data_IF_916136519649
#
_entry.id   IF_916136519649
#
_cell.length_a   1.000
_cell.length_b   1.000
_cell.length_c   1.000
_cell.angle_alpha   90.00
_cell.angle_beta   90.00
_cell.angle_gamma   90.00
#
_symmetry.space_group_name_H-M   'P 1'
#
loop_
_entity.id
_entity.type
_entity.pdbx_description
1 polymer ?
#
# COMPACT_ATOMS: atom_id res chain seq x y z
N UNK A 1 -16.15 39.01 -10.50
CA UNK A 1 -16.42 37.11 -10.98
C UNK A 1 -15.97 36.02 -9.87
N UNK A 2 -16.83 36.12 -8.57
CA UNK A 2 -16.17 34.69 -7.92
C UNK A 2 -16.01 33.62 -8.66
N UNK A 3 -14.43 33.44 -8.06
CA UNK A 3 -13.69 31.69 -8.70
C UNK A 3 -13.65 30.77 -7.03
N UNK A 4 -14.37 30.07 -7.95
CA UNK A 4 -14.24 28.85 -7.06
C UNK A 4 -13.31 28.02 -6.93
N UNK A 5 -12.84 27.93 -5.15
CA UNK A 5 -11.70 27.08 -4.86
C UNK A 5 -12.01 25.71 -3.98
N UNK A 6 -12.73 24.32 -4.18
CA UNK A 6 -13.27 23.77 -3.21
C UNK A 6 -12.23 22.68 -2.51
N UNK A 7 -11.75 23.65 -1.40
CA UNK A 7 -10.82 22.48 -0.46
C UNK A 7 -10.75 21.37 0.05
N UNK A 8 -10.94 20.07 -0.97
CA UNK A 8 -10.78 18.93 0.30
C UNK A 8 -9.64 18.99 1.30
N UNK A 9 -9.73 18.86 2.66
CA UNK A 9 -9.18 18.43 3.92
C UNK A 9 -9.58 17.01 3.96
N UNK A 10 -8.25 16.51 3.74
CA UNK A 10 -8.36 14.89 4.48
C UNK A 10 -7.91 15.07 5.93
N UNK A 11 -8.49 14.56 6.51
CA UNK A 11 -8.32 14.40 8.27
C UNK A 11 -7.93 12.62 8.50
N UNK A 12 -6.28 12.39 8.19
CA UNK A 12 -5.98 11.74 8.95
C UNK A 12 -5.27 12.15 10.11
N UNK A 13 -5.33 11.71 10.79
CA UNK A 13 -5.14 11.43 12.29
C UNK A 13 -5.32 11.01 13.58
N UNK A 14 -4.16 9.50 13.64
CA UNK A 14 -4.30 8.71 14.50
C UNK A 14 -4.96 8.82 15.80
N UNK A 15 -5.32 7.92 16.48
CA UNK A 15 -5.65 8.12 17.68
C UNK A 15 -4.46 7.96 18.87
N UNK A 16 -4.55 8.97 19.72
CA UNK A 16 -3.93 8.77 21.08
C UNK A 16 -4.29 8.64 21.91
N UNK A 17 -3.67 7.38 22.54
CA UNK A 17 -3.76 6.68 23.87
C UNK A 17 -4.08 7.10 25.26
N UNK A 18 -3.48 8.21 25.26
CA UNK A 18 -2.72 8.86 27.09
C UNK A 18 -4.48 10.02 27.34
N UNK A 19 -5.34 9.81 27.11
CA UNK A 19 -6.12 10.45 27.33
C UNK A 19 -6.96 10.53 28.93
N UNK A 20 -6.91 9.16 29.32
CA UNK A 20 -7.76 8.50 29.84
C UNK A 20 -7.64 8.79 31.61
N UNK A 21 -6.40 9.48 31.59
CA UNK A 21 -5.87 9.62 33.18
C UNK A 21 -5.95 10.73 34.32
N UNK A 22 -6.69 11.17 33.80
CA UNK A 22 -6.88 12.83 34.86
C UNK A 22 -8.00 13.31 35.11
N UNK A 23 -9.24 12.90 34.89
CA UNK A 23 -11.08 12.68 35.09
C UNK A 23 -11.07 12.10 36.14
N UNK A 24 -10.68 10.86 36.88
CA UNK A 24 -11.32 10.06 38.25
C UNK A 24 -10.66 10.89 39.39
N UNK A 25 -10.06 11.71 39.80
CA UNK A 25 -9.10 11.97 40.73
C UNK A 25 -9.65 13.39 41.51
N UNK A 26 -10.54 13.91 40.53
CA UNK A 26 -11.34 15.43 41.09
C UNK A 26 -12.78 15.14 42.11
N UNK A 27 -13.36 14.28 41.96
CA UNK A 27 -14.65 14.22 42.67
C UNK A 27 -14.59 13.15 44.47
N UNK A 28 -13.50 12.84 44.75
CA UNK A 28 -13.39 12.43 46.06
C UNK A 28 -13.05 13.12 47.46
N UNK A 29 -12.56 14.75 47.08
CA UNK A 29 -11.95 14.78 48.45
C UNK A 29 -13.23 15.93 48.69
N UNK A 30 -13.81 15.48 49.77
CA UNK A 30 -15.26 16.32 50.77
C UNK A 30 -15.39 15.73 52.09
N UNK A 31 -14.62 14.61 52.48
CA UNK A 31 -14.19 13.61 53.75
C UNK A 31 -13.20 13.73 54.17
N UNK A 32 -12.41 14.08 55.12
CA UNK A 32 -10.98 13.85 55.12
C UNK A 32 -10.79 12.48 56.25
N UNK A 33 -10.44 11.75 54.88
CA UNK A 33 -9.64 10.21 55.56
C UNK A 33 -8.95 9.68 53.90
N UNK A 34 -7.97 9.62 53.94
CA UNK A 34 -7.50 8.65 53.38
C UNK A 34 -7.63 7.62 53.29
N UNK A 35 -8.14 6.48 52.40
CA UNK A 35 -8.23 5.36 52.65
C UNK A 35 -6.95 4.49 52.41
N UNK A 36 -6.35 3.70 53.30
CA UNK A 36 -5.08 3.01 52.15
C UNK A 36 -4.90 2.67 50.45
N UNK A 37 -4.20 3.17 50.26
CA UNK A 37 -4.01 2.74 48.52
C UNK A 37 -3.60 1.65 48.32
N UNK A 38 -4.26 0.25 47.57
CA UNK A 38 -4.02 -0.50 47.01
C UNK A 38 -3.78 -0.98 45.82
N UNK A 39 -2.68 -1.11 45.59
CA UNK A 39 -2.20 -1.74 43.87
C UNK A 39 -3.00 -2.89 43.01
N UNK A 40 -3.85 -2.62 42.70
CA UNK A 40 -4.51 -3.88 42.20
C UNK A 40 -4.01 -3.80 40.56
N UNK A 41 -3.42 -5.51 40.29
CA UNK A 41 -3.10 -5.62 38.57
C UNK A 41 -4.30 -5.44 38.28
N UNK A 42 -4.16 -5.93 36.97
CA UNK A 42 -5.00 -6.28 35.32
C UNK A 42 -6.03 -6.93 35.66
N UNK A 43 -5.59 -8.32 36.35
CA UNK A 43 -6.50 -9.47 36.57
C UNK A 43 -7.01 -9.32 38.00
N UNK A 44 -7.42 -8.86 38.77
CA UNK A 44 -7.56 -8.71 40.16
C UNK A 44 -9.20 -7.66 40.35
N UNK A 45 -10.01 -8.41 41.05
CA UNK A 45 -11.21 -8.26 41.32
C UNK A 45 -11.31 -7.84 42.56
N UNK A 46 -11.91 -6.44 43.35
CA UNK A 46 -11.63 -6.20 44.90
C UNK A 46 -13.42 -6.23 44.64
N UNK A 47 -13.80 -7.32 45.87
CA UNK A 47 -15.46 -6.91 46.19
C UNK A 47 -15.17 -6.31 47.95
N UNK A 48 -15.77 -5.12 47.77
CA UNK A 48 -16.30 -4.57 49.72
C UNK A 48 -17.67 -5.17 50.14
N UNK A 49 -17.57 -6.09 51.25
CA UNK A 49 -18.49 -6.38 51.96
C UNK A 49 -18.13 -5.67 53.20
N UNK A 50 -19.19 -5.19 53.84
CA UNK A 50 -19.12 -4.57 55.24
C UNK A 50 -20.02 -5.39 56.06
N UNK A 51 -20.08 -5.65 57.00
CA UNK A 51 -20.60 -6.33 57.68
C UNK A 51 -20.79 -5.68 59.40
N UNK A 52 -21.90 -5.50 59.87
CA UNK A 52 -22.00 -4.84 60.85
C UNK A 52 -21.85 -6.03 62.46
N UNK A 53 -20.67 -5.85 63.22
CA UNK A 53 -20.79 -6.81 64.32
C UNK A 53 -20.89 -6.82 65.77
N UNK A 54 -21.39 -6.48 66.42
CA UNK A 54 -21.57 -5.93 67.70
C UNK A 54 -20.38 -6.78 68.75
N UNK A 55 -19.67 -6.14 69.03
CA UNK A 55 -18.68 -7.04 70.12
C UNK A 55 -17.24 -6.72 69.64
N UNK A 56 -16.29 -6.35 70.48
CA UNK A 56 -14.83 -6.77 70.71
C UNK A 56 -13.99 -7.88 69.88
N UNK A 57 -13.34 -7.66 68.54
CA UNK A 57 -12.49 -9.00 68.11
C UNK A 57 -11.46 -8.80 68.68
N UNK A 58 -10.25 -9.51 69.29
CA UNK A 58 -8.80 -9.68 69.19
C UNK A 58 -8.21 -10.64 68.29
N UNK A 59 -7.51 -9.81 67.11
CA UNK A 59 -6.99 -9.76 65.90
C UNK A 59 -7.11 -11.70 65.63
N UNK A 60 -7.34 -12.20 64.10
CA UNK A 60 -7.25 -13.61 64.14
C UNK A 60 -6.36 -13.15 62.72
N UNK A 61 -5.52 -14.42 62.89
CA UNK A 61 -4.77 -14.99 61.42
C UNK A 61 -4.87 -16.13 61.00
N UNK A 62 -4.79 -15.70 59.39
CA UNK A 62 -5.44 -17.46 59.09
C UNK A 62 -4.30 -17.50 57.55
N UNK A 63 -3.10 -18.68 57.53
CA UNK A 63 -2.44 -18.67 56.13
C UNK A 63 -3.68 -18.31 54.97
N UNK A 64 -2.86 -17.29 54.03
CA UNK A 64 -3.84 -17.38 52.50
C UNK A 64 -4.52 -16.20 52.50
N UNK A 65 -4.93 -15.79 53.81
CA UNK A 65 -5.84 -14.52 53.69
C UNK A 65 -4.98 -13.39 54.86
N UNK A 66 -5.15 -12.00 54.46
CA UNK A 66 -4.55 -11.07 54.90
C UNK A 66 -5.82 -10.24 55.20
N UNK A 67 -6.38 -10.30 57.11
CA UNK A 67 -7.25 -9.72 57.61
C UNK A 67 -6.78 -8.43 58.06
N UNK A 68 -7.16 -7.22 57.87
CA UNK A 68 -6.72 -5.81 58.49
C UNK A 68 -8.00 -5.47 59.18
N UNK A 69 -7.84 -5.14 60.41
CA UNK A 69 -8.63 -4.07 61.28
C UNK A 69 -7.91 -2.64 61.54
N UNK A 70 -8.57 -1.66 60.97
CA UNK A 70 -7.95 -0.49 61.41
C UNK A 70 -8.48 0.15 62.86
N UNK A 71 -7.75 0.04 63.92
CA UNK A 71 -8.38 0.32 65.52
C UNK A 71 -8.42 1.48 65.80
N UNK A 72 -8.82 2.42 64.37
CA UNK A 72 -8.77 4.18 64.58
C UNK A 72 -9.89 4.98 65.19
N UNK A 73 -11.21 4.12 64.90
CA UNK A 73 -12.14 4.52 65.22
C UNK A 73 -13.21 3.76 66.11
N UNK A 74 -13.00 4.24 66.93
CA UNK A 74 -13.62 3.34 68.36
C UNK A 74 -14.88 3.56 68.90
N UNK A 75 -15.71 4.33 67.94
CA UNK A 75 -17.24 4.51 68.23
C UNK A 75 -18.31 4.11 66.86
N UNK A 76 -18.24 3.16 66.38
CA UNK A 76 -19.44 2.57 65.40
C UNK A 76 -18.91 1.30 65.04
N UNK A 77 -19.70 -0.13 65.52
CA UNK A 77 -20.23 -1.57 65.57
C UNK A 77 -19.61 -2.13 64.38
N UNK A 78 -18.93 -1.69 63.26
CA UNK A 78 -18.72 -2.25 61.56
C UNK A 78 -16.96 -2.72 61.57
N UNK A 79 -16.60 -3.99 60.92
CA UNK A 79 -15.28 -4.25 61.04
C UNK A 79 -16.00 -5.07 59.16
N UNK A 80 -14.56 -3.63 58.82
CA UNK A 80 -14.50 -4.02 57.15
C UNK A 80 -13.76 -5.55 56.73
N UNK A 81 -14.23 -6.20 55.77
CA UNK A 81 -13.59 -7.51 55.53
C UNK A 81 -12.93 -7.12 54.54
N UNK A 82 -11.69 -6.96 53.60
CA UNK A 82 -11.39 -7.50 52.56
C UNK A 82 -10.61 -8.53 51.64
N UNK A 83 -11.51 -9.13 50.69
CA UNK A 83 -11.45 -10.33 50.16
C UNK A 83 -10.84 -10.33 48.78
N UNK A 84 -9.51 -10.53 48.62
CA UNK A 84 -8.59 -10.79 47.51
C UNK A 84 -8.83 -11.81 46.82
N UNK A 85 -9.64 -11.47 45.57
CA UNK A 85 -9.43 -12.91 44.84
C UNK A 85 -8.24 -12.64 43.39
N UNK A 86 -7.36 -13.35 43.02
CA UNK A 86 -6.31 -13.46 41.92
C UNK A 86 -7.18 -14.48 40.85
N UNK A 87 -7.13 -14.11 39.86
CA UNK A 87 -8.19 -14.92 38.59
C UNK A 87 -7.39 -14.64 37.09
N UNK A 88 -6.98 -15.91 36.56
CA UNK A 88 -6.11 -16.28 35.57
C UNK A 88 -6.74 -15.59 34.10
N UNK A 89 -8.51 -15.59 33.81
CA UNK A 89 -8.73 -15.15 32.30
C UNK A 89 -10.01 -14.06 32.66
N UNK A 90 -9.63 -13.68 31.40
CA UNK A 90 -11.10 -12.36 31.78
C UNK A 90 -12.95 -12.61 31.10
N UNK A 91 -12.74 -13.51 30.14
CA UNK A 91 -13.81 -13.92 29.04
C UNK A 91 -14.55 -15.33 29.90
N UNK A 92 -14.00 -15.93 31.02
CA UNK A 92 -15.12 -16.61 31.94
C UNK A 92 -16.16 -16.00 33.15
N UNK A 93 -15.54 -14.79 33.14
CA UNK A 93 -16.01 -13.77 34.38
C UNK A 93 -17.24 -13.25 34.52
N UNK A 94 -17.83 -13.30 33.35
CA UNK A 94 -19.67 -12.89 33.02
C UNK A 94 -20.62 -14.11 33.30
N UNK A 95 -19.54 -15.17 33.10
CA UNK A 95 -20.62 -17.04 33.74
C UNK A 95 -20.43 -17.46 34.41
N UNK A 96 -19.27 -16.90 35.40
CA UNK A 96 -19.20 -18.38 36.27
C UNK A 96 -19.60 -17.47 37.87
N UNK A 97 -19.45 -16.12 37.65
CA UNK A 97 -20.02 -15.71 39.51
C UNK A 97 -21.34 -15.88 38.78
N UNK A 98 -21.83 -16.74 39.46
CA UNK A 98 -23.55 -16.71 40.01
C UNK A 98 -23.65 -16.18 41.25
N UNK A 99 -24.42 -15.33 41.78
CA UNK A 99 -24.16 -14.05 43.34
C UNK A 99 -24.72 -15.15 44.13
N UNK A 100 -24.93 -16.66 43.91
CA UNK A 100 -24.79 -18.22 45.04
C UNK A 100 -24.05 -18.14 45.29
N UNK A 101 -22.57 -18.41 44.29
CA UNK A 101 -21.28 -19.06 45.12
C UNK A 101 -20.80 -17.86 45.94
N UNK A 102 -21.26 -16.79 45.63
CA UNK A 102 -20.52 -15.59 46.56
C UNK A 102 -21.09 -15.69 48.05
N UNK A 103 -22.14 -16.06 48.28
CA UNK A 103 -22.76 -16.02 49.87
C UNK A 103 -22.77 -17.26 50.06
N UNK A 104 -22.42 -18.45 49.03
CA UNK A 104 -21.64 -19.91 49.72
C UNK A 104 -20.55 -19.78 51.04
N UNK A 105 -19.62 -19.07 50.11
CA UNK A 105 -18.18 -18.31 50.59
C UNK A 105 -18.33 -17.63 51.71
N UNK A 106 -19.25 -16.73 51.50
CA UNK A 106 -19.43 -15.63 52.84
C UNK A 106 -19.99 -16.44 53.94
N UNK A 107 -20.79 -17.61 53.58
CA UNK A 107 -21.55 -18.31 54.98
C UNK A 107 -20.44 -19.54 55.57
N UNK A 108 -19.77 -19.90 54.73
CA UNK A 108 -18.38 -20.60 55.16
C UNK A 108 -17.35 -20.12 56.57
N UNK A 109 -16.92 -18.58 55.16
CA UNK A 109 -15.84 -17.54 56.48
C UNK A 109 -16.74 -17.24 57.93
N UNK A 110 -18.24 -17.18 57.77
CA UNK A 110 -18.95 -16.88 58.65
C UNK A 110 -18.86 -18.23 59.74
N UNK A 111 -19.05 -19.28 59.12
CA UNK A 111 -19.04 -20.13 60.37
C UNK A 111 -17.89 -20.71 61.10
N UNK A 112 -17.18 -20.34 60.17
CA UNK A 112 -15.61 -20.63 60.59
C UNK A 112 -15.26 -19.44 61.74
N UNK A 113 -15.55 -18.21 61.59
CA UNK A 113 -14.99 -17.17 62.89
C UNK A 113 -16.08 -17.13 63.67
N UNK A 114 -17.22 -17.64 63.74
CA UNK A 114 -17.75 -18.01 64.92
C UNK A 114 -17.36 -18.30 66.16
N UNK A 115 -16.63 -19.52 66.16
CA UNK A 115 -17.02 -20.55 67.05
C UNK A 115 -15.60 -20.08 68.20
N UNK A 116 -15.07 -19.01 67.63
CA UNK A 116 -13.71 -18.37 68.63
C UNK A 116 -14.10 -17.54 69.87
N UNK A 117 -15.39 -16.81 70.13
CA UNK A 117 -16.08 -16.00 71.08
C UNK A 117 -17.36 -16.88 71.88
N UNK A 118 -17.40 -17.79 72.39
CA UNK A 118 -18.53 -17.45 73.48
C UNK A 118 -18.52 -19.18 74.16
N UNK A 119 -17.59 -19.43 75.34
CA UNK A 119 -18.32 -20.97 76.09
C UNK A 119 -19.67 -20.80 76.26
N UNK A 120 -20.32 -21.40 76.13
CA UNK A 120 -21.97 -22.57 76.43
C UNK A 120 -22.73 -22.85 75.54
N UNK A 121 -22.62 -24.65 76.08
CA UNK A 121 -23.33 -25.60 75.57
C UNK A 121 -22.69 -26.75 74.63
N UNK A 122 -22.83 -27.92 75.10
CA UNK A 122 -21.92 -29.29 74.24
C UNK A 122 -23.56 -29.93 73.71
N UNK A 123 -24.67 -28.69 73.48
CA UNK A 123 -26.13 -29.46 73.14
C UNK A 123 -25.88 -28.68 71.60
N UNK A 124 -25.34 -27.69 71.56
CA UNK A 124 -25.13 -26.69 70.63
C UNK A 124 -24.49 -27.45 69.25
N UNK A 125 -23.59 -28.24 69.20
CA UNK A 125 -22.73 -28.68 68.71
C UNK A 125 -22.81 -30.23 68.10
N UNK A 126 -23.73 -30.56 68.29
CA UNK A 126 -24.16 -31.58 67.99
C UNK A 126 -25.19 -31.37 66.65
N UNK A 127 -25.99 -30.69 67.25
CA UNK A 127 -26.95 -29.90 66.31
C UNK A 127 -26.59 -29.10 64.88
N UNK A 128 -25.48 -28.38 65.10
CA UNK A 128 -24.28 -27.80 63.98
C UNK A 128 -23.55 -28.51 63.48
N UNK A 129 -23.18 -29.99 63.58
CA UNK A 129 -22.65 -31.03 62.70
C UNK A 129 -23.72 -31.54 61.81
N UNK A 130 -24.91 -31.70 62.49
CA UNK A 130 -26.11 -32.15 61.61
C UNK A 130 -26.36 -31.60 60.66
N UNK A 131 -26.48 -29.96 60.73
CA UNK A 131 -26.77 -28.98 59.67
C UNK A 131 -25.66 -29.69 58.87
N UNK A 132 -24.16 -29.05 58.99
CA UNK A 132 -22.87 -29.11 58.11
C UNK A 132 -22.99 -30.72 57.36
N UNK A 133 -23.44 -31.80 57.97
CA UNK A 133 -23.45 -33.03 57.00
C UNK A 133 -24.56 -32.45 55.92
N UNK A 134 -25.89 -32.09 56.22
CA UNK A 134 -27.06 -32.11 55.86
C UNK A 134 -26.79 -30.66 54.50
N UNK A 135 -26.03 -29.87 54.54
CA UNK A 135 -25.31 -28.81 53.64
C UNK A 135 -24.63 -29.88 52.44
N UNK A 136 -22.84 -30.21 53.52
CA UNK A 136 -22.48 -30.79 52.66
C UNK A 136 -23.15 -31.83 51.28
N UNK A 137 -23.73 -32.46 51.80
CA UNK A 137 -24.49 -33.23 50.86
C UNK A 137 -26.25 -32.27 49.99
N UNK A 138 -26.09 -31.52 50.40
CA UNK A 138 -27.19 -30.23 49.48
C UNK A 138 -26.06 -29.49 48.57
N UNK A 139 -24.58 -29.70 48.94
CA UNK A 139 -23.60 -29.19 47.82
C UNK A 139 -23.06 -29.39 46.87
N UNK A 140 -22.86 -31.11 47.19
CA UNK A 140 -22.95 -32.00 46.64
C UNK A 140 -23.97 -32.60 45.41
N UNK A 141 -24.95 -32.64 45.70
CA UNK A 141 -26.20 -32.69 44.94
C UNK A 141 -26.39 -31.58 43.81
N UNK A 142 -26.27 -30.15 44.27
CA UNK A 142 -25.88 -28.83 43.57
C UNK A 142 -24.68 -29.20 42.21
N UNK A 143 -23.72 -29.16 42.92
CA UNK A 143 -22.35 -29.80 41.79
C UNK A 143 -22.61 -30.26 41.24
N UNK A 144 -22.89 -31.91 41.11
CA UNK A 144 -23.13 -33.04 40.28
C UNK A 144 -24.16 -32.28 39.00
N UNK A 145 -25.23 -31.03 39.56
CA UNK A 145 -26.47 -31.10 38.87
C UNK A 145 -25.72 -29.77 37.83
N UNK A 146 -24.97 -29.04 38.16
CA UNK A 146 -23.83 -27.86 37.86
C UNK A 146 -23.25 -28.57 37.06
N UNK A 147 -22.56 -29.41 37.07
CA UNK A 147 -21.17 -30.22 35.88
C UNK A 147 -22.26 -30.90 35.05
N UNK A 148 -23.38 -31.46 34.70
CA UNK A 148 -24.11 -31.57 34.01
C UNK A 148 -24.80 -30.63 33.11
N UNK A 149 -25.01 -29.52 33.76
CA UNK A 149 -25.67 -28.65 32.96
C UNK A 149 -24.60 -27.89 32.19
N UNK A 150 -23.22 -27.42 32.75
CA UNK A 150 -22.29 -27.29 32.26
C UNK A 150 -21.48 -28.12 31.04
N UNK A 151 -21.59 -29.25 31.22
CA UNK A 151 -21.52 -30.59 30.12
C UNK A 151 -22.48 -30.51 28.75
N UNK A 152 -23.79 -30.11 28.89
CA UNK A 152 -24.28 -30.23 28.18
C UNK A 152 -23.89 -29.07 27.41
N UNK A 153 -23.98 -27.75 27.97
CA UNK A 153 -24.05 -26.68 27.56
C UNK A 153 -22.42 -26.35 26.56
N UNK A 154 -21.38 -27.16 27.15
CA UNK A 154 -20.23 -27.39 26.23
C UNK A 154 -20.46 -27.86 24.77
N UNK A 155 -21.44 -28.83 24.86
CA UNK A 155 -21.48 -29.77 23.78
C UNK A 155 -22.67 -28.88 22.85
N UNK A 156 -23.00 -27.87 23.30
CA UNK A 156 -24.16 -27.18 22.53
C UNK A 156 -23.30 -25.72 22.03
N UNK A 157 -22.13 -25.27 22.70
CA UNK A 157 -21.19 -24.84 22.09
C UNK A 157 -20.34 -25.23 21.19
N UNK A 158 -20.11 -26.51 20.74
CA UNK A 158 -18.93 -27.07 19.80
C UNK A 158 -20.68 -27.22 18.76
N UNK A 159 -21.61 -27.90 18.68
CA UNK A 159 -22.54 -27.94 17.73
C UNK A 159 -22.62 -26.34 17.16
N UNK A 160 -22.86 -25.42 17.74
CA UNK A 160 -22.89 -24.01 16.93
C UNK A 160 -21.52 -23.86 16.02
N UNK A 161 -20.62 -23.77 17.23
CA UNK A 161 -19.37 -23.43 16.29
C UNK A 161 -19.20 -24.17 14.77
N UNK A 162 -19.37 -25.65 15.00
CA UNK A 162 -19.48 -26.52 13.70
C UNK A 162 -20.46 -26.24 12.41
N UNK A 163 -21.97 -25.78 13.00
CA UNK A 163 -22.61 -25.22 12.15
C UNK A 163 -22.86 -23.97 11.63
N UNK A 164 -21.62 -23.08 12.16
CA UNK A 164 -21.22 -21.58 11.54
C UNK A 164 -19.77 -21.63 10.99
N UNK A 165 -19.43 -22.78 11.07
CA UNK A 165 -18.49 -22.81 10.35
C UNK A 165 -18.66 -24.11 8.54
N UNK A 166 -19.86 -24.38 8.62
CA UNK A 166 -20.95 -24.82 7.66
C UNK A 166 -21.22 -23.94 6.84
N UNK A 167 -21.84 -22.94 7.73
CA UNK A 167 -22.81 -22.15 7.10
C UNK A 167 -21.85 -20.79 6.00
N UNK A 168 -20.99 -20.82 6.39
CA UNK A 168 -19.68 -19.72 5.80
C UNK A 168 -19.25 -20.71 4.66
N UNK A 169 -19.15 -21.88 4.89
CA UNK A 169 -18.47 -22.64 3.58
C UNK A 169 -19.44 -22.85 2.76
N UNK A 170 -20.49 -22.86 2.94
CA UNK A 170 -21.78 -22.93 2.06
C UNK A 170 -22.35 -21.35 1.50
N UNK A 171 -21.95 -20.34 1.56
CA UNK A 171 -22.11 -19.09 1.71
C UNK A 171 -20.45 -18.62 0.71
N UNK A 172 -19.56 -19.07 0.50
CA UNK A 172 -18.40 -18.92 -0.42
C UNK A 172 -18.78 -20.25 -1.33
N UNK A 173 -19.33 -21.35 -1.48
CA UNK A 173 -19.53 -22.35 -2.44
C UNK A 173 -21.08 -21.54 -3.44
N UNK A 174 -21.81 -21.04 -2.47
CA UNK A 174 -23.32 -20.41 -3.57
C UNK A 174 -22.41 -18.79 -3.99
N UNK A 175 -21.89 -18.43 -3.33
CA UNK A 175 -21.13 -17.15 -3.81
C UNK A 175 -19.73 -17.68 -5.55
N UNK A 176 -19.34 -18.90 -5.62
CA UNK A 176 -18.69 -19.36 -6.53
C UNK A 176 -20.13 -19.78 -7.27
N UNK A 177 -20.52 -20.60 -7.44
CA UNK A 177 -21.48 -20.75 -8.03
C UNK A 177 -22.23 -19.89 -8.79
N UNK A 178 -22.82 -18.65 -8.08
CA UNK A 178 -23.28 -17.53 -8.92
C UNK A 178 -22.96 -17.05 -9.47
N UNK A 179 -21.34 -16.86 -9.61
CA UNK A 179 -20.41 -16.58 -10.30
C UNK A 179 -20.23 -17.41 -11.74
N UNK A 180 -20.41 -19.13 -11.61
CA UNK A 180 -19.79 -19.69 -12.44
C UNK A 180 -22.02 -19.67 -13.20
N UNK A 181 -22.38 -19.43 -12.82
CA UNK A 181 -23.57 -19.32 -13.34
C UNK A 181 -24.00 -18.30 -14.76
N UNK A 182 -23.43 -16.83 -13.82
CA UNK A 182 -23.11 -15.57 -14.22
C UNK A 182 -22.59 -15.77 -15.90
N UNK A 183 -20.95 -16.74 -15.59
CA UNK A 183 -20.27 -16.08 -16.69
C UNK A 183 -20.76 -17.72 -17.86
N UNK A 184 -21.78 -18.39 -17.44
CA UNK A 184 -22.33 -19.39 -18.30
C UNK A 184 -23.41 -18.55 -19.22
N UNK A 185 -24.12 -17.51 -18.34
CA UNK A 185 -25.24 -17.14 -18.62
C UNK A 185 -24.35 -16.23 -19.96
N UNK A 186 -23.62 -14.89 -19.34
CA UNK A 186 -23.42 -13.93 -20.45
C UNK A 186 -21.71 -13.90 -20.41
N UNK A 187 -21.36 -14.91 -19.97
CA UNK A 187 -19.94 -14.68 -20.65
C UNK A 187 -19.52 -14.61 -22.15
N UNK A 188 -19.84 -14.91 -22.66
CA UNK A 188 -20.13 -15.27 -24.51
C UNK A 188 -20.45 -13.53 -24.87
N UNK A 189 -21.66 -13.45 -24.37
CA UNK A 189 -21.81 -11.99 -24.79
C UNK A 189 -21.51 -10.99 -24.32
N UNK A 190 -20.16 -11.01 -23.17
CA UNK A 190 -19.51 -10.27 -22.66
C UNK A 190 -18.12 -10.15 -23.19
N UNK A 191 -17.76 -11.27 -23.23
CA UNK A 191 -16.57 -11.48 -24.44
C UNK A 191 -16.48 -10.65 -25.72
N UNK A 192 -17.55 -11.26 -26.12
CA UNK A 192 -18.07 -10.42 -27.61
C UNK A 192 -18.12 -9.10 -28.15
N UNK A 193 -18.60 -8.45 -27.16
CA UNK A 193 -19.13 -6.86 -26.51
C UNK A 193 -17.25 -6.26 -26.17
N UNK A 194 -16.29 -6.98 -25.48
CA UNK A 194 -15.00 -6.81 -25.30
C UNK A 194 -14.09 -6.74 -26.60
N UNK A 195 -14.45 -7.77 -27.66
CA UNK A 195 -13.93 -7.83 -29.07
C UNK A 195 -14.28 -6.87 -29.94
N UNK A 196 -15.46 -6.62 -29.82
CA UNK A 196 -16.08 -5.87 -30.69
C UNK A 196 -15.98 -4.16 -30.44
N UNK A 197 -15.43 -3.75 -29.03
CA UNK A 197 -14.79 -2.68 -28.20
C UNK A 197 -13.34 -2.43 -29.05
N UNK A 198 -12.64 -3.61 -28.58
CA UNK A 198 -11.25 -3.15 -28.93
C UNK A 198 -11.44 -3.25 -31.15
N UNK A 199 -11.82 -3.52 -31.55
CA UNK A 199 -11.84 -3.85 -33.02
C UNK A 199 -12.22 -2.27 -33.41
N UNK A 200 -13.04 -1.69 -32.47
CA UNK A 200 -13.73 -0.20 -32.95
C UNK A 200 -12.36 0.90 -32.60
N UNK A 201 -11.72 0.39 -31.50
CA UNK A 201 -10.42 1.41 -30.83
C UNK A 201 -9.14 0.90 -31.26
N UNK A 202 -9.27 0.42 -32.54
CA UNK A 202 -8.00 0.10 -33.54
C UNK A 202 -7.18 -0.63 -32.37
N UNK A 203 -7.35 -1.05 -31.60
CA UNK A 203 -6.61 -2.61 -31.19
C UNK A 203 -6.19 -4.15 -31.65
N UNK A 204 -6.17 -4.20 -32.89
CA UNK A 204 -6.02 -4.83 -33.47
C UNK A 204 -5.72 -6.57 -33.24
N UNK A 205 -4.29 -6.44 -32.29
CA UNK A 205 -3.55 -7.57 -32.09
C UNK A 205 -4.18 -7.76 -30.68
N UNK A 206 -4.70 -7.01 -29.58
CA UNK A 206 -5.57 -7.34 -28.61
C UNK A 206 -6.74 -7.60 -28.89
N UNK A 207 -7.63 -7.53 -29.99
CA UNK A 207 -8.43 -8.34 -30.45
C UNK A 207 -8.22 -9.29 -30.89
N UNK A 208 -7.06 -9.91 -31.51
CA UNK A 208 -6.49 -11.15 -32.03
C UNK A 208 -6.56 -11.88 -30.77
N UNK A 209 -6.13 -11.75 -30.09
CA UNK A 209 -6.00 -12.40 -28.60
C UNK A 209 -7.21 -12.85 -28.01
N UNK A 210 -8.18 -11.96 -27.87
CA UNK A 210 -9.25 -12.07 -27.02
C UNK A 210 -10.35 -12.84 -28.15
N UNK A 211 -9.78 -12.63 -29.33
CA UNK A 211 -10.62 -13.91 -30.61
C UNK A 211 -10.41 -15.41 -29.75
N UNK A 212 -8.98 -15.72 -29.78
CA UNK A 212 -8.60 -16.58 -29.84
C UNK A 212 -9.03 -17.24 -28.09
N UNK A 213 -9.01 -16.68 -27.17
CA UNK A 213 -9.59 -16.79 -25.93
C UNK A 213 -10.84 -16.93 -26.10
N UNK A 214 -12.15 -16.23 -26.64
CA UNK A 214 -13.13 -16.80 -27.27
C UNK A 214 -13.25 -18.22 -27.80
N UNK A 215 -12.50 -18.16 -28.78
CA UNK A 215 -12.78 -19.61 -29.26
C UNK A 215 -12.02 -20.77 -28.47
N UNK A 216 -10.96 -20.46 -28.05
CA UNK A 216 -10.72 -21.80 -26.58
C UNK A 216 -12.26 -21.80 -25.52
N UNK A 217 -12.78 -21.12 -25.39
CA UNK A 217 -13.86 -21.17 -24.18
C UNK A 217 -15.01 -21.57 -24.81
N UNK A 218 -15.22 -21.20 -26.03
CA UNK A 218 -16.97 -21.24 -26.48
C UNK A 218 -16.34 -21.65 -27.98
N UNK A 219 -16.44 -23.11 -27.70
CA UNK A 219 -15.98 -23.82 -28.92
C UNK A 219 -17.47 -23.76 -30.35
N UNK A 220 -18.34 -23.79 -29.67
CA UNK A 220 -20.14 -24.30 -30.38
C UNK A 220 -20.64 -22.72 -30.47
N UNK A 221 -20.01 -21.75 -30.33
CA UNK A 221 -21.02 -20.67 -30.14
C UNK A 221 -21.50 -20.11 -31.72
N UNK A 222 -22.87 -19.50 -31.42
CA UNK A 222 -22.97 -18.90 -32.59
C UNK A 222 -22.65 -17.79 -33.20
N UNK A 223 -21.32 -16.99 -32.67
CA UNK A 223 -20.55 -16.09 -32.65
C UNK A 223 -19.37 -16.13 -33.65
N UNK A 224 -19.20 -17.28 -33.80
CA UNK A 224 -17.62 -18.09 -34.37
C UNK A 224 -17.69 -17.42 -35.64
N UNK A 225 -18.67 -17.68 -36.57
CA UNK A 225 -18.65 -17.26 -37.87
C UNK A 225 -18.52 -15.62 -37.89
N UNK A 226 -18.70 -14.62 -37.12
CA UNK A 226 -18.86 -13.12 -36.95
C UNK A 226 -17.30 -13.20 -36.60
N UNK A 227 -16.78 -13.61 -35.51
CA UNK A 227 -15.27 -13.47 -34.79
C UNK A 227 -14.19 -13.77 -35.60
N UNK A 228 -14.49 -14.95 -36.99
CA UNK A 228 -14.00 -15.20 -38.03
C UNK A 228 -13.66 -14.09 -39.01
N UNK A 229 -14.48 -13.37 -39.30
CA UNK A 229 -14.47 -12.45 -40.67
C UNK A 229 -13.98 -11.03 -39.62
N UNK A 230 -13.97 -10.55 -38.30
CA UNK A 230 -13.29 -9.60 -37.27
C UNK A 230 -11.70 -9.97 -37.22
N UNK A 231 -11.38 -11.81 -37.15
CA UNK A 231 -10.37 -12.23 -36.74
C UNK A 231 -9.31 -11.68 -38.22
N UNK A 232 -9.68 -12.25 -39.30
CA UNK A 232 -9.12 -12.22 -40.83
C UNK A 232 -9.04 -10.65 -40.88
N UNK A 233 -10.11 -9.98 -40.75
CA UNK A 233 -9.67 -8.56 -40.75
C UNK A 233 -8.31 -7.66 -40.13
N UNK A 234 -8.90 -8.11 -39.15
CA UNK A 234 -7.60 -7.71 -38.00
C UNK A 234 -6.40 -8.00 -38.46
N UNK A 235 -6.56 -9.04 -38.98
CA UNK A 235 -5.05 -9.57 -39.66
C UNK A 235 -4.49 -8.77 -40.88
N UNK A 236 -5.67 -8.54 -42.12
CA UNK A 236 -5.37 -7.58 -43.21
C UNK A 236 -4.62 -6.31 -42.28
N UNK A 237 -5.15 -5.80 -42.01
CA UNK A 237 -4.85 -4.49 -40.83
C UNK A 237 -4.07 -4.52 -40.42
N UNK A 238 -3.48 -5.51 -39.71
CA UNK A 238 -2.36 -6.12 -39.16
C UNK A 238 -0.71 -5.56 -40.01
N UNK A 239 -1.21 -6.48 -40.68
CA UNK A 239 -0.65 -7.00 -42.10
C UNK A 239 -0.27 -5.39 -42.88
N UNK A 240 -1.34 -4.55 -42.81
CA UNK A 240 -1.00 -3.33 -43.55
C UNK A 240 -0.17 -2.28 -42.80
N UNK A 241 -0.50 -2.21 -41.63
CA UNK A 241 0.18 -1.11 -40.57
C UNK A 241 1.60 -2.09 -40.60
N UNK A 242 2.20 -2.90 -40.43
CA UNK A 242 3.29 -3.49 -40.71
C UNK A 242 4.22 -3.30 -42.10
N UNK A 243 3.32 -3.40 -43.35
CA UNK A 243 3.98 -2.90 -44.54
C UNK A 243 4.15 -1.59 -44.42
N UNK A 244 3.40 -0.74 -44.06
CA UNK A 244 3.07 0.78 -44.09
C UNK A 244 4.58 1.06 -42.99
N UNK A 245 4.76 0.53 -41.86
CA UNK A 245 5.81 0.68 -41.29
C UNK A 245 7.17 0.33 -42.10
N UNK A 246 7.23 -1.10 -42.77
CA UNK A 246 8.64 -1.05 -43.26
C UNK A 246 8.80 -0.29 -44.42
N UNK A 247 7.68 0.06 -44.98
CA UNK A 247 8.05 0.97 -46.00
C UNK A 247 8.54 2.30 -46.02
N UNK A 248 8.23 2.94 -44.36
CA UNK A 248 8.36 4.37 -43.99
C UNK A 248 9.61 4.34 -43.80
N UNK A 249 9.93 2.69 -42.90
CA UNK A 249 11.27 2.84 -41.95
C UNK A 249 12.20 2.90 -43.39
N UNK A 250 11.97 2.06 -44.43
CA UNK A 250 12.88 2.26 -45.75
C UNK A 250 13.01 3.83 -46.27
N UNK A 251 12.00 4.21 -46.45
CA UNK A 251 12.09 5.30 -46.96
C UNK A 251 12.85 6.54 -46.10
N UNK A 252 12.73 6.48 -44.84
CA UNK A 252 13.13 7.77 -43.73
C UNK A 252 15.08 6.96 -43.60
N UNK A 253 15.64 5.67 -44.67
CA UNK A 253 16.77 5.59 -43.54
C UNK A 253 17.58 5.78 -45.68
N UNK A 254 16.61 5.82 -46.38
CA UNK A 254 17.00 6.38 -47.72
C UNK A 254 18.72 7.39 -47.80
N UNK A 255 18.60 8.09 -47.17
CA UNK A 255 19.56 9.42 -46.94
C UNK A 255 20.52 9.24 -45.50
N UNK A 256 20.70 7.71 -44.96
CA UNK A 256 20.90 7.67 -43.89
C UNK A 256 22.41 6.45 -44.29
N UNK A 257 23.53 6.62 -43.80
CA UNK A 257 24.73 6.06 -43.76
C UNK A 257 24.98 5.32 -42.21
N UNK A 258 25.05 4.17 -42.16
CA UNK A 258 25.16 2.99 -41.18
C UNK A 258 26.72 3.08 -40.86
N UNK A 259 26.77 2.86 -39.57
CA UNK A 259 28.47 2.38 -39.18
C UNK A 259 28.09 1.40 -37.90
N UNK A 260 28.48 0.25 -37.80
CA UNK A 260 28.20 -1.05 -37.32
C UNK A 260 29.41 -1.36 -36.41
N UNK A 261 29.42 -0.73 -34.81
CA UNK A 261 30.46 -1.18 -34.17
C UNK A 261 30.09 -2.78 -33.71
N UNK A 262 30.85 -3.30 -34.12
CA UNK A 262 30.58 -5.25 -33.61
C UNK A 262 30.58 -5.65 -32.42
N UNK A 263 32.30 -4.56 -31.52
CA UNK A 263 32.32 -5.26 -30.24
C UNK A 263 31.16 -4.61 -29.07
N UNK A 264 30.33 -3.46 -29.23
CA UNK A 264 29.39 -2.62 -28.72
C UNK A 264 27.73 -3.19 -29.23
N UNK A 265 28.25 -3.68 -30.50
CA UNK A 265 26.49 -4.30 -31.05
C UNK A 265 25.80 -3.24 -31.36
N UNK A 266 26.10 -2.00 -31.46
CA UNK A 266 25.48 -0.52 -31.77
C UNK A 266 25.44 -0.38 -33.08
N UNK A 267 24.59 -0.01 -34.02
CA UNK A 267 24.37 0.51 -35.54
C UNK A 267 24.26 2.25 -34.96
N UNK A 268 25.37 2.95 -35.59
CA UNK A 268 25.23 4.26 -35.67
C UNK A 268 25.23 4.75 -37.43
N UNK A 269 23.93 6.06 -36.93
CA UNK A 269 23.10 6.23 -38.04
C UNK A 269 23.46 7.80 -38.55
N UNK A 270 24.20 8.43 -39.30
CA UNK A 270 24.38 9.39 -39.60
C UNK A 270 23.63 10.38 -41.41
N UNK A 271 23.42 10.84 -41.73
CA UNK A 271 23.24 11.53 -42.76
C UNK A 271 24.40 11.09 -43.98
N UNK A 272 24.25 10.81 -44.92
CA UNK A 272 24.97 10.12 -46.28
C UNK A 272 25.86 11.42 -46.89
N UNK A 273 25.35 12.60 -46.62
CA UNK A 273 25.57 13.78 -47.16
C UNK A 273 26.34 14.62 -45.63
N UNK A 274 26.55 14.18 -44.63
CA UNK A 274 26.58 15.13 -43.39
C UNK A 274 28.37 15.82 -43.78
N UNK A 275 28.18 16.76 -43.79
CA UNK A 275 29.45 17.45 -44.03
C UNK A 275 30.22 16.83 -43.27
N UNK A 276 31.29 16.31 -42.90
CA UNK A 276 33.23 16.20 -42.22
C UNK A 276 33.55 17.08 -42.08
N UNK A 277 33.06 18.70 -41.77
CA UNK A 277 33.48 19.75 -41.76
C UNK A 277 34.11 19.99 -40.26
N UNK A 278 34.71 20.76 -40.51
CA UNK A 278 35.93 21.40 -39.21
C UNK A 278 35.09 22.32 -37.99
N UNK A 279 34.20 22.66 -38.55
CA UNK A 279 33.03 23.82 -38.12
C UNK A 279 31.50 23.24 -38.42
N UNK A 280 30.83 23.16 -37.61
CA UNK A 280 29.33 22.53 -37.70
C UNK A 280 28.27 21.89 -36.72
N UNK A 281 26.75 22.00 -36.98
CA UNK A 281 26.48 21.33 -36.17
C UNK A 281 25.64 19.86 -36.72
N UNK A 282 25.73 18.62 -36.45
CA UNK A 282 24.88 17.92 -37.22
C UNK A 282 24.05 16.88 -36.02
N UNK A 283 23.22 16.10 -36.15
CA UNK A 283 22.23 15.10 -35.54
C UNK A 283 23.16 13.34 -35.95
N UNK A 284 22.96 12.62 -34.91
CA UNK A 284 23.03 11.06 -35.76
C UNK A 284 22.57 10.09 -34.55
N UNK A 285 22.39 9.33 -34.67
CA UNK A 285 21.49 8.24 -33.58
C UNK A 285 21.68 6.86 -33.68
N UNK A 286 21.61 6.31 -32.22
CA UNK A 286 22.17 4.70 -32.78
C UNK A 286 21.38 3.85 -32.15
N UNK A 287 21.47 2.72 -32.41
CA UNK A 287 20.21 1.52 -32.40
C UNK A 287 20.94 0.33 -31.69
N UNK A 288 20.87 0.03 -30.51
CA UNK A 288 21.28 -1.31 -30.07
C UNK A 288 20.29 -2.29 -30.08
N UNK A 289 20.67 -3.99 -30.22
CA UNK A 289 19.72 -4.52 -30.49
C UNK A 289 19.09 -4.93 -29.58
N UNK A 290 18.04 -4.93 -29.90
CA UNK A 290 16.37 -5.18 -28.70
C UNK A 290 16.41 -4.14 -27.89
N UNK A 291 17.08 -2.14 -28.13
CA UNK A 291 16.77 -1.20 -27.89
C UNK A 291 16.11 -0.16 -28.88
N UNK A 292 15.21 0.65 -27.62
CA UNK A 292 14.97 2.28 -28.36
C UNK A 292 16.19 2.65 -28.87
N UNK A 293 16.16 3.53 -30.45
CA UNK A 293 17.58 4.35 -30.97
C UNK A 293 17.60 5.64 -29.75
N UNK A 294 18.64 5.65 -29.50
CA UNK A 294 18.90 6.82 -28.92
C UNK A 294 19.68 7.93 -30.03
N UNK A 295 19.51 9.17 -29.74
CA UNK A 295 19.43 10.81 -30.71
C UNK A 295 20.62 11.37 -30.05
N UNK A 296 22.07 11.75 -30.41
CA UNK A 296 23.10 12.21 -29.97
C UNK A 296 23.13 13.97 -31.26
N UNK A 297 23.55 14.81 -30.54
CA UNK A 297 23.86 16.46 -31.25
C UNK A 297 25.29 16.29 -30.81
N UNK A 298 25.94 16.50 -32.09
CA UNK A 298 27.55 16.91 -32.59
C UNK A 298 27.81 18.72 -32.69
N UNK A 299 28.21 19.51 -31.59
CA UNK A 299 28.81 20.44 -32.22
C UNK A 299 30.17 20.71 -32.20
N UNK A 300 30.83 20.77 -33.48
CA UNK A 300 32.37 20.96 -33.42
C UNK A 300 32.96 22.38 -34.25
N UNK A 301 34.16 22.74 -33.57
CA UNK A 301 34.63 24.14 -34.35
C UNK A 301 36.11 23.96 -34.39
N UNK A 302 36.79 24.15 -35.54
CA UNK A 302 38.08 24.29 -35.69
C UNK A 302 39.01 24.91 -35.03
N UNK A 303 39.26 25.00 -34.11
CA UNK A 303 40.63 26.63 -33.36
C UNK A 303 41.72 26.02 -32.67
N UNK A 304 42.43 26.82 -33.15
CA UNK A 304 43.99 27.11 -32.23
C UNK A 304 44.19 27.73 -31.16
N UNK A 305 43.78 26.63 -30.02
CA UNK A 305 43.63 27.37 -28.47
C UNK A 305 42.40 27.88 -28.27
N UNK A 306 41.44 27.50 -28.49
CA UNK A 306 39.63 28.19 -27.83
C UNK A 306 39.71 27.89 -26.32
N UNK A 307 40.01 26.72 -26.03
CA UNK A 307 39.80 26.23 -25.10
C UNK A 307 38.21 26.25 -24.19
N UNK A 308 37.23 26.27 -25.38
CA UNK A 308 35.90 26.11 -25.22
C UNK A 308 35.72 26.29 -23.75
N UNK A 309 34.65 27.00 -23.11
CA UNK A 309 34.46 26.85 -21.74
C UNK A 309 32.32 27.16 -21.76
N UNK A 310 32.24 28.08 -22.63
CA UNK A 310 31.04 27.68 -22.92
C UNK A 310 30.38 27.90 -24.31
N UNK A 311 29.24 27.17 -24.73
CA UNK A 311 28.73 26.76 -25.97
C UNK A 311 27.20 27.68 -26.35
N UNK A 312 27.17 28.75 -26.77
CA UNK A 312 25.95 29.78 -27.16
C UNK A 312 25.24 29.33 -27.93
N UNK A 313 23.86 29.02 -28.05
CA UNK A 313 23.48 28.23 -29.76
C UNK A 313 22.04 29.52 -29.71
N UNK A 314 22.26 30.42 -31.02
CA UNK A 314 21.48 31.43 -30.89
C UNK A 314 20.07 30.62 -32.44
N UNK A 315 19.17 30.68 -31.79
CA UNK A 315 18.05 30.48 -33.04
C UNK A 315 17.19 31.89 -32.86
N UNK A 316 16.63 32.27 -33.98
CA UNK A 316 16.30 33.73 -34.18
C UNK A 316 17.03 34.50 -32.86
N UNK A 317 15.48 35.33 -32.13
CA UNK A 317 15.82 36.38 -30.71
C UNK A 317 16.58 35.18 -29.72
N UNK A 318 15.91 34.04 -29.55
CA UNK A 318 16.90 33.23 -28.40
C UNK A 318 17.94 32.80 -28.17
N UNK A 319 18.93 32.85 -27.11
CA UNK A 319 19.98 32.82 -27.17
C UNK A 319 19.93 31.18 -26.19
N UNK A 320 20.54 30.51 -26.48
CA UNK A 320 20.73 28.98 -25.04
C UNK A 320 21.77 29.11 -25.09
N UNK A 321 22.07 28.79 -23.46
CA UNK A 321 23.17 28.83 -23.17
C UNK A 321 23.26 26.83 -22.94
N UNK A 322 24.54 26.52 -23.60
CA UNK A 322 24.70 25.13 -23.36
C UNK A 322 25.86 24.24 -22.15
N UNK A 323 25.33 23.88 -21.14
CA UNK A 323 25.89 23.50 -20.13
C UNK A 323 26.72 22.70 -20.45
N UNK A 324 28.25 23.03 -20.86
CA UNK A 324 29.65 22.31 -20.78
C UNK A 324 30.09 22.50 -19.56
N UNK A 325 30.69 21.20 -19.58
CA UNK A 325 31.95 20.62 -18.40
C UNK A 325 33.28 20.75 -19.39
N UNK A 326 34.10 20.91 -18.33
CA UNK A 326 35.62 21.01 -19.53
C UNK A 326 35.83 19.79 -20.03
N UNK A 327 35.54 18.48 -19.15
CA UNK A 327 35.46 17.04 -19.76
C UNK A 327 34.22 16.79 -20.84
N UNK A 328 33.55 17.29 -20.89
CA UNK A 328 32.75 17.40 -22.05
C UNK A 328 32.89 17.83 -23.42
N UNK A 329 34.03 18.80 -23.41
CA UNK A 329 34.13 19.24 -24.60
C UNK A 329 35.47 18.51 -24.96
N UNK A 330 35.95 17.83 -26.09
CA UNK A 330 37.14 17.46 -26.52
C UNK A 330 38.20 18.73 -27.04
N UNK A 331 39.21 18.83 -26.55
CA UNK A 331 40.16 19.96 -26.91
C UNK A 331 41.50 19.23 -27.33
N UNK A 332 41.31 20.04 -28.64
CA UNK A 332 42.96 19.38 -29.87
C UNK A 332 43.16 20.36 -30.91
N UNK A 333 42.95 20.10 -32.20
CA UNK A 333 42.42 20.82 -33.25
C UNK A 333 41.73 21.22 -33.39
N UNK A 334 40.65 20.55 -32.94
CA UNK A 334 39.15 20.87 -33.06
C UNK A 334 38.60 20.70 -31.26
N UNK A 335 37.92 21.97 -31.50
CA UNK A 335 36.94 22.19 -29.99
C UNK A 335 35.18 20.56 -30.57
N UNK A 336 35.10 19.98 -29.67
CA UNK A 336 33.85 19.38 -29.88
C UNK A 336 32.88 18.97 -28.99
N UNK A 337 31.26 19.03 -28.95
CA UNK A 337 30.26 18.82 -27.71
C UNK A 337 29.88 17.80 -28.37
N UNK A 338 29.76 15.96 -27.89
CA UNK A 338 29.15 15.13 -28.13
C UNK A 338 27.87 14.78 -26.71
N UNK A 339 26.75 15.09 -27.63
CA UNK A 339 25.59 14.73 -26.57
C UNK A 339 24.81 14.18 -27.07
N UNK A 340 23.82 13.33 -25.95
CA UNK A 340 22.52 12.60 -26.03
C UNK A 340 21.42 13.95 -25.68
N UNK A 341 20.69 13.65 -26.61
CA UNK A 341 19.84 13.99 -26.36
C UNK A 341 18.51 13.06 -25.65
N UNK A 342 18.14 13.92 -24.47
CA UNK A 342 17.00 13.47 -23.66
C UNK A 342 16.14 14.19 -23.80
N UNK A 343 14.53 14.07 -23.63
CA UNK A 343 12.85 14.50 -23.48
C UNK A 343 13.06 15.46 -21.82
N UNK A 344 13.06 17.00 -22.05
CA UNK A 344 13.44 17.81 -21.41
C UNK A 344 14.51 18.33 -20.78
N UNK A 345 15.21 18.37 -21.86
CA UNK A 345 17.06 18.69 -21.63
C UNK A 345 16.94 19.68 -22.80
N UNK A 346 17.85 20.78 -22.55
CA UNK A 346 18.24 21.93 -23.02
C UNK A 346 18.58 21.42 -24.33
N UNK A 347 18.93 20.50 -24.75
CA UNK A 347 19.42 19.68 -26.33
C UNK A 347 17.89 19.60 -26.89
N UNK A 348 17.10 19.02 -26.13
CA UNK A 348 15.68 18.94 -26.65
C UNK A 348 14.91 20.08 -26.84
N UNK A 349 15.29 21.20 -26.35
CA UNK A 349 14.73 22.38 -26.96
C UNK A 349 15.53 22.90 -28.30
N UNK A 350 16.60 22.92 -27.89
CA UNK A 350 17.30 23.01 -28.91
C UNK A 350 16.85 22.00 -30.45
N UNK A 351 16.66 20.98 -30.21
CA UNK A 351 16.39 20.39 -31.30
C UNK A 351 15.06 20.58 -31.68
N UNK A 352 13.92 21.06 -30.65
CA UNK A 352 12.76 21.35 -31.18
C UNK A 352 12.87 22.74 -32.18
N UNK A 353 13.84 23.59 -31.92
CA UNK A 353 14.29 24.96 -32.25
C UNK A 353 14.16 24.52 -33.80
N UNK A 354 15.27 23.58 -33.74
CA UNK A 354 16.07 22.88 -35.32
C UNK A 354 14.87 22.72 -36.05
N UNK A 355 14.12 21.69 -35.75
CA UNK A 355 12.90 21.00 -36.23
C UNK A 355 11.85 22.10 -36.89
N UNK A 356 11.31 23.04 -35.66
CA UNK A 356 10.17 23.76 -36.04
C UNK A 356 10.79 24.86 -37.00
N UNK A 357 12.04 25.08 -36.98
CA UNK A 357 12.38 26.89 -37.27
C UNK A 357 12.65 26.64 -38.71
N UNK A 358 12.54 27.20 -39.63
CA UNK A 358 13.40 27.74 -41.14
C UNK A 358 14.58 28.80 -40.86
N UNK A 359 15.32 28.81 -40.24
CA UNK A 359 16.09 29.97 -39.95
C UNK A 359 17.46 29.52 -39.35
N UNK A 360 18.26 30.54 -39.56
CA UNK A 360 19.72 30.22 -39.57
C UNK A 360 20.26 30.38 -37.96
N UNK A 361 20.79 29.08 -37.54
CA UNK A 361 21.32 28.88 -36.26
C UNK A 361 22.98 29.25 -36.19
N UNK A 362 23.19 30.11 -34.83
CA UNK A 362 24.46 31.01 -34.74
C UNK A 362 25.31 29.96 -33.53
N UNK A 363 26.16 29.61 -33.69
CA UNK A 363 26.60 28.78 -32.47
C UNK A 363 28.04 29.60 -31.92
N UNK A 364 28.32 30.43 -31.06
CA UNK A 364 29.12 30.62 -30.58
C UNK A 364 29.96 29.49 -29.25
N UNK A 365 31.55 29.52 -29.64
CA UNK A 365 32.18 28.84 -28.97
C UNK A 365 33.28 29.63 -27.84
N UNK A 366 32.76 29.95 -26.70
CA UNK A 366 33.25 31.01 -26.11
C UNK A 366 34.24 30.19 -24.95
N UNK A 367 35.58 30.75 -25.14
CA UNK A 367 37.07 30.35 -24.27
C UNK A 367 37.82 30.92 -23.61
N UNK A 368 38.80 31.21 -24.23
CA UNK A 368 40.29 32.07 -24.17
C UNK A 368 39.93 33.37 -24.86
N UNK A 369 39.05 32.95 -26.45
CA UNK A 369 38.73 33.70 -26.76
C UNK A 369 37.09 33.74 -27.62
N UNK A 370 36.26 33.63 -28.37
CA UNK A 370 35.33 33.10 -28.88
C UNK A 370 35.28 32.78 -30.20
N UNK A 371 34.77 32.05 -30.76
CA UNK A 371 34.75 31.30 -32.15
C UNK A 371 32.92 31.56 -32.61
N UNK A 372 32.34 32.31 -33.90
CA UNK A 372 31.21 31.87 -34.10
C UNK A 372 31.15 31.08 -35.49
N UNK A 373 30.00 30.04 -35.61
CA UNK A 373 29.59 29.27 -36.45
C UNK A 373 27.85 29.39 -36.97
N UNK A 374 27.85 29.65 -38.01
CA UNK A 374 26.76 29.55 -38.62
C UNK A 374 26.36 28.03 -39.42
N UNK A 375 25.45 27.65 -38.82
CA UNK A 375 24.64 26.37 -39.72
C UNK A 375 23.99 26.44 -40.83
N UNK A 376 24.40 25.60 -42.25
CA UNK A 376 23.70 25.97 -43.33
C UNK A 376 22.28 25.72 -43.18
N UNK A 377 21.47 26.08 -44.09
CA UNK A 377 19.94 25.63 -44.30
C UNK A 377 19.94 23.95 -44.88
N UNK A 378 21.11 23.69 -45.32
CA UNK A 378 20.98 22.76 -45.72
C UNK A 378 21.17 21.32 -44.75
N UNK A 379 22.63 22.05 -43.79
CA UNK A 379 22.81 21.02 -42.55
C UNK A 379 21.20 20.81 -41.76
N UNK A 380 20.72 22.04 -41.62
CA UNK A 380 19.34 22.03 -41.13
C UNK A 380 18.29 21.13 -41.30
N UNK A 381 18.50 20.98 -42.89
CA UNK A 381 17.98 20.10 -43.74
C UNK A 381 18.01 18.59 -43.60
N UNK A 382 19.15 18.09 -43.21
CA UNK A 382 20.07 16.83 -43.01
C UNK A 382 19.62 16.52 -41.74
N UNK A 383 19.57 17.40 -40.58
CA UNK A 383 19.04 16.99 -39.35
C UNK A 383 17.91 17.01 -38.92
N UNK A 384 16.70 17.56 -39.86
CA UNK A 384 15.27 16.97 -40.07
C UNK A 384 14.97 15.59 -40.61
N UNK A 385 16.29 15.34 -41.80
CA UNK A 385 15.64 13.91 -41.98
C UNK A 385 16.57 12.84 -40.94
N UNK A 386 17.70 12.97 -40.51
CA UNK A 386 18.15 12.20 -39.82
C UNK A 386 17.39 12.25 -38.35
N UNK A 387 16.35 13.56 -37.85
CA UNK A 387 15.51 12.76 -36.97
C UNK A 387 14.34 12.50 -37.70
N UNK A 388 13.65 12.36 -38.58
CA UNK A 388 12.36 11.54 -39.18
C UNK A 388 12.89 9.91 -39.53
N UNK A 389 14.29 9.34 -39.31
CA UNK A 389 14.91 8.34 -39.18
C UNK A 389 14.86 8.10 -38.17
N UNK A 390 14.95 8.63 -37.12
CA UNK A 390 15.18 8.33 -35.69
C UNK A 390 13.59 8.16 -35.02
N UNK A 391 12.88 8.94 -35.36
CA UNK A 391 11.39 7.88 -35.20
C UNK A 391 10.59 7.83 -35.93
N UNK A 392 11.21 6.87 -37.16
CA UNK A 392 10.79 6.12 -38.27
C UNK A 392 11.64 4.58 -37.42
N UNK A 393 12.37 4.67 -36.89
CA UNK A 393 13.00 3.53 -36.02
C UNK A 393 12.40 3.05 -34.49
N UNK A 394 11.36 3.75 -34.49
CA UNK A 394 10.82 3.64 -33.10
C UNK A 394 11.67 4.50 -31.93
N UNK A 395 12.02 5.87 -32.50
CA UNK A 395 12.65 7.18 -31.45
C UNK A 395 11.04 7.46 -30.86
N UNK A 396 11.58 8.10 -29.09
CA UNK A 396 10.60 8.35 -28.61
C UNK A 396 10.30 10.36 -28.08
N UNK A 397 11.65 10.61 -28.64
CA UNK A 397 11.71 11.98 -28.38
C UNK A 397 10.32 12.83 -29.87
N UNK A 398 9.11 12.83 -28.92
CA UNK A 398 8.42 13.64 -29.63
C UNK A 398 8.02 14.95 -29.52
N UNK A 399 7.88 15.77 -30.05
CA UNK A 399 7.27 17.06 -29.89
C UNK A 399 5.65 16.95 -29.27
N UNK A 400 5.33 16.82 -28.05
CA UNK A 400 3.92 17.15 -27.58
C UNK A 400 3.42 18.54 -28.30
N UNK A 401 2.25 18.28 -29.23
CA UNK A 401 1.39 19.19 -30.20
C UNK A 401 0.95 20.05 -28.46
N UNK A 402 1.26 21.13 -27.81
CA UNK A 402 0.88 22.14 -27.00
C UNK A 402 -0.87 22.62 -27.60
#
# INVERSE_FOLDING_TARGET
>A
MKSLKYRRRRNNRLFNKNYFRKTSQRRLLKHGGFPPVFFLTKNQILIYLEVEMKGKLKSVSWRGFSFYADDRNRTKDSICFCLKFSLLNKENIKKVINVKHLSIVLFLLIINIFPVYGKKSTESVKSLNEKIKLYEKQIKEISEKYKKILNEYLKENQKIILLTQENERLKLENLRLALEIEDLKFGEEKLLNDINFLFKEGKYYQTKEKIDVFISKYKYSKYLDELKIIYTKSEEIIAKLEEEKKERMKQALLNMEEDYDEFKKISFYFHKERTQVDNGMYLYFGLEKDSNPFLRMVMIVRADYLYAKSILVKINEDVIECPVSYNSISHGDFESLDVMIEQKSIYFDILKNIITANNVIKIRFSGDYYKDIEVSEEDITKMKEVYEAYLALGGNLKFENE
#
